data_IF_508447887274
#
_entry.id   IF_508447887274
#
_cell.length_a   1.000
_cell.length_b   1.000
_cell.length_c   1.000
_cell.angle_alpha   90.00
_cell.angle_beta   90.00
_cell.angle_gamma   90.00
#
_symmetry.space_group_name_H-M   'P 1'
#
loop_
_entity.id
_entity.type
_entity.pdbx_description
1 polymer ?
#
# COMPACT_ATOMS: atom_id res chain seq x y z
N UNK A 1 5.70 6.51 -14.79
CA UNK A 1 4.46 5.92 -14.09
C UNK A 1 3.99 6.52 -13.08
N UNK A 2 5.31 6.57 -12.02
CA UNK A 2 5.59 7.13 -10.43
C UNK A 2 5.11 9.16 -10.31
N UNK A 3 4.47 9.68 -9.40
CA UNK A 3 4.11 11.00 -10.13
C UNK A 3 5.25 11.31 -9.06
N UNK A 4 5.69 12.40 -9.63
CA UNK A 4 6.93 12.76 -8.85
C UNK A 4 6.56 13.57 -7.60
N UNK A 5 5.53 14.18 -6.99
CA UNK A 5 4.39 14.63 -6.05
C UNK A 5 4.78 13.75 -5.09
N UNK A 6 4.96 12.72 -5.22
CA UNK A 6 4.25 11.32 -4.32
C UNK A 6 5.82 10.82 -3.58
N UNK A 7 6.61 11.99 -2.89
CA UNK A 7 7.96 11.54 -2.47
C UNK A 7 8.10 10.93 -1.25
N UNK A 8 7.57 10.93 -0.67
CA UNK A 8 7.75 10.24 0.73
C UNK A 8 7.40 8.77 0.68
N UNK A 9 7.59 7.39 1.61
CA UNK A 9 7.24 6.36 1.17
C UNK A 9 6.19 6.14 2.60
N UNK A 10 5.61 5.12 2.90
CA UNK A 10 4.93 4.63 3.68
C UNK A 10 4.71 3.64 4.12
N UNK A 11 4.93 2.79 5.07
CA UNK A 11 4.15 1.37 5.43
C UNK A 11 2.97 1.17 6.16
N UNK A 12 2.29 0.20 5.36
CA UNK A 12 1.12 0.32 5.65
C UNK A 12 0.51 -1.04 6.62
N UNK A 13 -0.12 -0.99 7.62
CA UNK A 13 -0.58 -2.31 7.89
C UNK A 13 -2.16 -2.25 7.99
N UNK A 14 -2.82 -3.18 7.48
CA UNK A 14 -4.16 -2.82 7.74
C UNK A 14 -5.06 -4.63 7.83
N UNK A 15 -5.55 -4.10 8.69
CA UNK A 15 -6.48 -5.02 9.31
C UNK A 15 -8.21 -5.13 9.30
N UNK A 16 -8.26 -6.15 8.39
CA UNK A 16 -9.90 -6.58 8.30
C UNK A 16 -10.49 -6.07 9.34
N UNK A 17 -11.56 -5.41 9.39
CA UNK A 17 -12.81 -5.05 9.84
C UNK A 17 -13.64 -5.93 10.34
N UNK A 18 -13.18 -7.16 9.75
CA UNK A 18 -14.18 -8.27 10.04
C UNK A 18 -13.39 -9.60 9.48
N UNK A 19 -14.09 -10.83 9.49
CA UNK A 19 -14.20 -11.88 9.31
C UNK A 19 -14.56 -11.90 7.80
N UNK A 20 -15.88 -11.57 7.68
CA UNK A 20 -16.52 -11.70 6.44
C UNK A 20 -15.54 -10.04 5.32
N UNK A 21 -15.16 -9.39 6.02
CA UNK A 21 -14.49 -8.56 5.00
C UNK A 21 -13.12 -9.14 4.18
N UNK A 22 -12.24 -10.10 5.25
CA UNK A 22 -11.44 -10.50 5.20
C UNK A 22 -11.22 -11.86 4.18
N UNK A 23 -12.39 -12.56 4.48
CA UNK A 23 -12.98 -13.77 3.57
C UNK A 23 -13.12 -12.92 1.98
N UNK A 24 -14.04 -12.19 1.41
CA UNK A 24 -14.12 -11.33 0.68
C UNK A 24 -13.58 -10.96 0.08
N UNK A 25 -12.19 -10.14 0.66
CA UNK A 25 -10.96 -9.60 0.08
C UNK A 25 -9.98 -10.81 -0.32
N UNK A 26 -10.13 -11.46 0.47
CA UNK A 26 -8.95 -13.27 -0.11
C UNK A 26 -9.72 -13.67 -1.30
N UNK A 27 -11.03 -14.08 -1.44
CA UNK A 27 -11.59 -14.75 -2.65
C UNK A 27 -10.51 -14.17 -3.84
N UNK A 28 -10.51 -15.68 -4.91
CA UNK A 28 -9.82 -15.10 -6.07
C UNK A 28 -10.84 -14.68 -6.83
N UNK A 29 -10.04 -13.63 -8.05
CA UNK A 29 -11.49 -13.23 -9.03
C UNK A 29 -11.85 -14.17 -9.27
N UNK A 30 -11.62 -15.74 -10.16
CA UNK A 30 -12.43 -16.13 -10.70
C UNK A 30 -13.43 -16.97 -9.71
N UNK A 31 -14.00 -17.25 -8.47
CA UNK A 31 -14.42 -17.71 -7.16
C UNK A 31 -15.43 -16.56 -6.91
N UNK A 32 -15.31 -15.11 -7.48
CA UNK A 32 -16.24 -14.62 -6.88
C UNK A 32 -17.34 -14.83 -7.58
N UNK A 33 -18.74 -13.92 -7.16
CA UNK A 33 -19.77 -14.19 -8.16
C UNK A 33 -20.77 -12.63 -7.98
N UNK A 34 -20.43 -12.33 -9.28
CA UNK A 34 -19.98 -13.39 -10.30
C UNK A 34 -18.53 -13.09 -11.03
N UNK A 35 -18.01 -14.26 -11.42
CA UNK A 35 -16.55 -14.07 -11.53
C UNK A 35 -15.87 -13.40 -12.23
N UNK A 36 -14.88 -12.67 -12.12
CA UNK A 36 -13.92 -11.53 -12.65
C UNK A 36 -12.81 -12.31 -13.15
N UNK A 37 -12.47 -11.43 -14.19
CA UNK A 37 -10.82 -11.91 -14.64
C UNK A 37 -9.51 -12.13 -14.06
N UNK A 38 -8.82 -12.40 -13.36
CA UNK A 38 -7.21 -11.96 -13.06
C UNK A 38 -6.95 -10.94 -13.86
N UNK A 39 -6.34 -10.39 -13.01
CA UNK A 39 -5.47 -8.65 -13.44
C UNK A 39 -4.26 -9.51 -13.30
N UNK A 40 -3.12 -9.05 -14.26
CA UNK A 40 -1.91 -8.87 -14.17
C UNK A 40 -1.53 -8.05 -13.31
N UNK A 41 -0.07 -8.18 -12.96
CA UNK A 41 0.53 -7.20 -12.24
C UNK A 41 0.79 -5.93 -12.69
N UNK A 42 1.22 -5.88 -13.89
CA UNK A 42 0.63 -4.32 -14.71
C UNK A 42 -0.55 -4.09 -14.73
N UNK A 43 -1.62 -4.37 -15.07
CA UNK A 43 -2.78 -3.59 -14.38
C UNK A 43 -2.96 -3.21 -13.19
N UNK A 44 -2.71 -3.79 -12.18
CA UNK A 44 -3.08 -4.24 -10.70
C UNK A 44 -2.28 -2.58 -10.58
N UNK A 45 -0.65 -2.65 -11.11
CA UNK A 45 0.13 -1.50 -10.53
C UNK A 45 -0.90 -0.08 -11.09
N UNK A 46 -1.36 -0.18 -12.90
CA UNK A 46 -1.82 1.33 -13.26
C UNK A 46 -2.97 1.66 -12.08
N UNK A 47 -4.22 0.69 -12.04
CA UNK A 47 -4.80 0.66 -11.42
C UNK A 47 -5.16 1.50 -9.60
N UNK A 48 -3.43 0.96 -9.19
CA UNK A 48 -3.32 1.16 -7.78
C UNK A 48 -2.57 2.84 -7.69
N UNK A 49 -2.52 3.49 -8.90
CA UNK A 49 -2.48 4.73 -8.88
C UNK A 49 -3.37 5.99 -8.75
N UNK A 50 -3.67 5.89 -7.45
CA UNK A 50 -4.44 7.33 -7.28
C UNK A 50 -4.29 8.28 -7.53
N UNK A 51 -4.77 9.57 -7.12
CA UNK A 51 -4.90 11.15 -7.30
C UNK A 51 -4.00 11.50 -5.97
N UNK A 52 -4.08 10.83 -4.81
CA UNK A 52 -3.98 11.32 -3.63
C UNK A 52 -2.55 10.53 -3.00
N UNK A 53 -2.30 9.33 -3.67
CA UNK A 53 -1.55 8.12 -3.32
C UNK A 53 -1.25 7.55 -3.92
N UNK A 54 0.05 6.58 -4.03
CA UNK A 54 -0.05 5.15 -5.22
C UNK A 54 0.62 3.69 -4.49
N UNK A 55 -0.06 2.51 -4.40
CA UNK A 55 0.03 1.44 -3.40
C UNK A 55 1.28 1.07 -4.66
N UNK A 56 2.23 1.15 -3.85
CA UNK A 56 3.13 -0.04 -5.08
C UNK A 56 3.61 -1.32 -4.94
N UNK A 57 2.85 -1.68 -3.68
CA UNK A 57 3.74 -3.10 -3.21
C UNK A 57 2.62 -3.98 -2.12
N UNK A 58 1.57 -5.35 -2.70
CA UNK A 58 0.53 -5.72 -1.30
C UNK A 58 1.20 -6.88 -0.96
N UNK A 59 1.30 -6.82 0.28
CA UNK A 59 1.96 -8.37 0.45
C UNK A 59 0.85 -8.94 1.61
N UNK A 60 0.10 -10.23 0.91
CA UNK A 60 -0.93 -10.94 1.47
C UNK A 60 -0.46 -12.10 1.86
N UNK A 61 -0.94 -12.53 3.41
CA UNK A 61 -1.17 -13.64 3.20
C UNK A 61 -2.36 -14.15 3.99
N UNK A 62 -2.74 -15.03 5.00
CA UNK A 62 -3.84 -15.62 5.39
C UNK A 62 -4.44 -15.39 6.66
N UNK A 63 -3.54 -14.14 7.27
CA UNK A 63 -3.73 -13.68 8.31
C UNK A 63 -5.10 -12.61 8.01
N UNK A 64 -5.40 -12.07 9.59
CA UNK A 64 -6.86 -10.76 9.80
C UNK A 64 -6.09 -9.70 9.42
N UNK A 65 -4.79 -9.34 8.80
CA UNK A 65 -4.02 -8.08 8.61
C UNK A 65 -3.53 -8.45 7.12
N UNK A 66 -3.13 -7.11 6.51
CA UNK A 66 -1.79 -7.59 5.41
C UNK A 66 -0.99 -6.37 5.40
N UNK A 67 -0.04 -6.21 4.58
CA UNK A 67 0.64 -4.89 4.11
C UNK A 67 0.95 -3.91 3.36
N UNK A 68 1.17 -2.81 2.75
CA UNK A 68 1.37 -2.28 1.54
C UNK A 68 2.43 -1.28 1.85
N UNK A 69 2.70 -1.18 0.73
CA UNK A 69 3.72 0.30 1.08
C UNK A 69 3.36 1.39 -0.14
N UNK A 70 2.85 2.16 0.36
CA UNK A 70 2.46 3.36 -0.59
C UNK A 70 3.42 4.24 -0.71
N UNK A 71 3.66 5.12 -1.53
CA UNK A 71 3.83 6.55 -1.90
C UNK A 71 2.49 7.71 -1.97
N UNK A 72 2.95 8.92 -1.35
CA UNK A 72 2.28 9.94 -1.34
C UNK A 72 3.21 11.11 -0.92
N UNK A 73 2.18 11.98 -0.89
CA UNK A 73 2.92 13.62 -0.24
C UNK A 73 3.12 13.79 1.36
N UNK A 74 1.82 13.31 1.95
CA UNK A 74 1.68 12.67 3.50
C UNK A 74 1.16 11.88 3.71
N UNK A 75 0.82 11.88 5.32
CA UNK A 75 0.44 10.46 5.78
C UNK A 75 -1.40 10.63 5.92
N UNK A 76 -1.61 11.37 5.08
CA UNK A 76 -3.29 12.35 5.27
C UNK A 76 -3.64 11.58 3.83
N UNK A 77 -3.07 12.10 3.07
CA UNK A 77 -3.13 11.58 1.68
C UNK A 77 -3.17 10.25 1.99
N UNK A 78 -2.70 9.52 1.98
CA UNK A 78 -2.85 7.88 1.80
C UNK A 78 -3.89 7.38 2.67
N UNK A 79 -4.54 7.77 3.43
CA UNK A 79 -5.93 7.92 4.14
C UNK A 79 -7.16 8.47 3.70
N UNK A 80 -6.71 9.38 2.69
CA UNK A 80 -7.87 9.86 1.80
C UNK A 80 -7.94 9.08 0.95
N UNK A 81 -6.84 8.16 0.29
CA UNK A 81 -6.81 7.25 -1.17
C UNK A 81 -7.22 6.34 -0.75
N UNK A 82 -7.29 5.69 0.58
CA UNK A 82 -7.97 4.22 0.70
C UNK A 82 -9.78 4.67 1.22
N UNK A 83 -9.66 5.89 1.67
CA UNK A 83 -11.38 6.41 1.44
C UNK A 83 -11.87 6.19 0.42
N UNK A 84 -11.11 6.88 -0.75
CA UNK A 84 -11.63 7.48 -2.07
C UNK A 84 -11.63 5.69 -2.71
N UNK A 85 -10.35 4.94 -2.32
CA UNK A 85 -10.70 3.41 -2.89
C UNK A 85 -11.96 2.84 -2.22
N UNK A 86 -12.51 3.35 -1.23
CA UNK A 86 -13.70 2.17 -0.58
C UNK A 86 -12.96 1.35 0.47
N UNK A 87 -11.86 0.97 1.14
CA UNK A 87 -11.20 0.26 1.45
C UNK A 87 -11.21 0.60 2.80
N UNK A 88 -11.02 2.01 3.44
CA UNK A 88 -10.86 2.18 4.84
C UNK A 88 -12.09 2.05 5.73
N UNK A 89 -12.35 1.70 6.86
CA UNK A 89 -13.48 1.63 7.41
C UNK A 89 -14.67 0.46 7.09
N UNK A 90 -14.62 0.07 5.58
CA UNK A 90 -15.37 -0.65 5.10
C UNK A 90 -14.93 -2.38 5.15
N UNK A 91 -13.27 -2.36 4.25
CA UNK A 91 -12.55 -3.21 4.27
C UNK A 91 -11.80 -3.78 5.02
N UNK A 92 -10.96 -2.88 6.15
CA UNK A 92 -9.78 -2.37 6.67
C UNK A 92 -9.98 -1.21 7.78
N UNK A 93 -8.87 -1.28 8.78
CA UNK A 93 -8.66 -0.21 9.66
C UNK A 93 -7.44 -0.36 9.46
N UNK A 94 -6.63 1.03 8.84
CA UNK A 94 -5.34 1.28 8.43
C UNK A 94 -4.62 1.66 9.53
N UNK A 95 -3.02 1.15 9.36
CA UNK A 95 -2.54 2.01 10.38
C UNK A 95 -0.94 2.47 9.60
N UNK A 96 -0.64 3.90 9.20
CA UNK A 96 0.12 4.59 8.11
C UNK A 96 1.46 5.16 8.96
N UNK A 97 2.12 4.59 8.57
CA UNK A 97 3.23 4.86 9.28
C UNK A 97 4.71 5.47 7.88
N UNK A 98 5.07 6.25 8.39
CA UNK A 98 6.23 6.86 7.45
C UNK A 98 7.75 6.09 7.51
N UNK A 99 7.77 5.43 6.22
CA UNK A 99 9.16 4.74 6.45
C UNK A 99 10.34 5.99 6.14
N UNK A 100 11.48 5.79 6.78
CA UNK A 100 12.52 6.38 6.96
C UNK A 100 13.75 6.00 6.56
N UNK A 101 13.42 4.80 5.77
CA UNK A 101 14.68 4.19 5.01
C UNK A 101 13.55 2.88 4.11
N UNK A 102 14.08 2.46 2.58
CA UNK A 102 13.64 1.64 2.08
C UNK A 102 14.43 0.90 1.68
N UNK A 103 14.85 -0.36 1.12
CA UNK A 103 15.82 -1.30 0.86
C UNK A 103 15.30 -2.30 0.53
N UNK A 104 15.64 -2.64 -1.00
CA UNK A 104 15.11 -4.18 -1.35
C UNK A 104 16.31 -4.26 -2.45
N UNK A 105 16.01 -5.76 -2.39
CA UNK A 105 16.98 -6.54 -2.74
C UNK A 105 16.61 -7.53 -3.80
N UNK A 106 14.91 -6.74 -4.21
CA UNK A 106 14.63 -7.07 -5.65
C UNK A 106 15.10 -5.90 -6.94
N UNK A 107 15.06 -4.62 -6.27
CA UNK A 107 15.91 -3.31 -6.97
C UNK A 107 17.41 -4.15 -7.05
N UNK A 108 17.83 -5.01 -6.42
CA UNK A 108 19.67 -4.69 -6.11
C UNK A 108 20.36 -3.69 -6.58
N UNK A 109 19.89 -1.95 -6.51
CA UNK A 109 20.54 -1.47 -7.19
C UNK A 109 21.36 -0.65 -6.49
N UNK A 110 22.69 -0.11 -7.26
CA UNK A 110 23.86 0.15 -6.75
C UNK A 110 23.88 1.35 -6.52
N UNK A 111 22.61 1.98 -5.96
CA UNK A 111 22.58 3.48 -5.29
C UNK A 111 23.09 3.37 -3.59
N UNK A 112 23.73 4.34 -3.21
CA UNK A 112 23.68 4.09 -1.28
C UNK A 112 22.58 4.11 -1.13
N UNK A 113 22.47 3.18 0.06
CA UNK A 113 21.98 3.27 1.14
C UNK A 113 21.21 4.55 1.93
N UNK A 114 20.10 4.75 2.08
CA UNK A 114 19.82 6.63 2.26
C UNK A 114 19.16 6.36 3.91
N UNK A 115 19.43 6.73 5.02
CA UNK A 115 19.22 6.55 6.11
C UNK A 115 17.82 7.94 6.51
N UNK A 116 17.34 7.79 6.94
CA UNK A 116 16.24 8.66 7.30
C UNK A 116 16.24 8.89 8.90
N UNK A 117 16.06 10.26 9.79
CA UNK A 117 16.35 11.14 9.27
C UNK A 117 17.20 11.43 8.71
N UNK A 118 17.28 12.95 7.53
CA UNK A 118 18.26 13.40 7.03
C UNK A 118 18.68 13.99 8.14
N UNK A 119 20.26 14.95 7.43
CA UNK A 119 21.26 15.75 8.43
C UNK A 119 20.20 16.46 9.14
N UNK A 120 19.82 16.78 10.33
CA UNK A 120 19.75 18.03 11.29
C UNK A 120 18.17 17.44 11.68
N UNK A 121 17.38 16.12 11.41
CA UNK A 121 16.20 15.93 11.92
C UNK A 121 16.92 14.86 13.35
N UNK A 122 16.12 14.07 13.60
CA UNK A 122 16.02 13.36 14.59
C UNK A 122 15.68 12.13 14.93
N UNK A 123 16.06 11.44 15.70
CA UNK A 123 15.07 9.42 15.83
C UNK A 123 14.40 10.28 17.27
N UNK A 124 13.24 9.61 17.58
CA UNK A 124 12.80 10.39 18.81
C UNK A 124 11.58 9.18 18.44
#
# INVERSE_FOLDING_TARGET
MLKERFSKHFFVIHSFVSDEARQEYLTPPEKRDPPQPQKSELQWAVEAIGEYAQCMQTCCGNDDFFYCHWIAESEDDVYQQLNAFELEGKVVNSRVSEMHQFVSAYRASDEIMRQYPDEGDKWE
#
